data_IF_399330390080
#
_entry.id   IF_399330390080
#
_cell.length_a   1.000
_cell.length_b   1.000
_cell.length_c   1.000
_cell.angle_alpha   90.00
_cell.angle_beta   90.00
_cell.angle_gamma   90.00
#
_symmetry.space_group_name_H-M   'P 1'
#
loop_
_entity.id
_entity.type
_entity.pdbx_description
1 polymer ?
#
# COMPACT_ATOMS: atom_id res chain seq x y z
N UNK A 1 21.43 -22.16 -23.83
CA UNK A 1 21.12 -22.19 -22.69
C UNK A 1 19.73 -20.44 -23.27
N UNK A 2 18.17 -20.69 -23.03
CA UNK A 2 17.41 -19.16 -23.15
C UNK A 2 17.58 -18.64 -22.66
N UNK A 3 18.13 -17.30 -23.31
CA UNK A 3 17.60 -16.10 -22.79
C UNK A 3 15.84 -15.56 -22.35
N UNK A 4 15.34 -15.55 -21.19
CA UNK A 4 14.31 -15.11 -20.70
C UNK A 4 13.86 -14.04 -21.19
N UNK A 5 13.33 -13.96 -22.30
CA UNK A 5 13.03 -12.66 -22.54
C UNK A 5 11.76 -11.68 -22.41
N UNK A 6 11.64 -11.73 -20.87
CA UNK A 6 10.61 -11.26 -19.76
C UNK A 6 10.16 -10.03 -20.21
N UNK A 7 8.96 -9.67 -20.95
CA UNK A 7 8.76 -8.26 -21.53
C UNK A 7 8.61 -7.47 -19.88
N UNK A 8 8.79 -5.97 -19.77
CA UNK A 8 8.98 -5.46 -18.92
C UNK A 8 7.73 -5.11 -18.35
N UNK A 9 6.50 -5.68 -18.58
CA UNK A 9 5.17 -5.76 -18.61
C UNK A 9 5.20 -6.86 -17.57
N UNK A 10 6.17 -8.00 -18.11
CA UNK A 10 6.01 -9.34 -17.62
C UNK A 10 6.28 -9.28 -15.84
N UNK A 11 7.62 -8.31 -15.73
CA UNK A 11 8.12 -8.20 -14.77
C UNK A 11 7.45 -7.08 -13.79
N UNK A 12 6.82 -6.13 -14.06
CA UNK A 12 5.69 -5.66 -12.82
C UNK A 12 4.88 -6.57 -13.06
N UNK A 13 4.01 -7.74 -13.86
CA UNK A 13 2.98 -8.19 -13.39
C UNK A 13 3.55 -9.36 -11.55
N UNK A 14 4.85 -9.64 -12.14
CA UNK A 14 4.82 -10.80 -11.29
C UNK A 14 4.97 -9.74 -9.82
N UNK A 15 5.84 -8.59 -9.50
CA UNK A 15 5.90 -7.81 -8.46
C UNK A 15 4.16 -7.78 -7.48
N UNK A 16 3.26 -7.50 -8.80
CA UNK A 16 2.20 -7.03 -7.72
C UNK A 16 1.81 -8.48 -7.67
N UNK A 17 1.64 -9.77 -7.64
CA UNK A 17 0.58 -10.79 -7.49
C UNK A 17 1.62 -11.46 -5.37
N UNK A 18 2.61 -10.64 -5.17
CA UNK A 18 3.06 -11.19 -4.04
C UNK A 18 2.00 -10.45 -2.82
N UNK A 19 1.59 -9.19 -2.89
CA UNK A 19 1.74 -8.71 -1.96
C UNK A 19 -0.67 -8.92 -1.73
N UNK A 20 -1.02 -9.27 -2.35
CA UNK A 20 -2.71 -9.63 -1.94
C UNK A 20 -3.34 -10.60 -1.45
N UNK A 21 -2.78 -10.82 -0.64
CA UNK A 21 -3.08 -11.91 0.91
C UNK A 21 -3.80 -11.36 1.79
N UNK A 22 -3.88 -10.14 2.01
CA UNK A 22 -4.17 -9.44 3.67
C UNK A 22 -5.67 -9.46 4.16
N UNK A 23 -6.27 -10.41 5.26
CA UNK A 23 -7.84 -9.90 5.11
C UNK A 23 -7.98 -8.55 5.48
N UNK A 24 -9.28 -8.11 5.00
CA UNK A 24 -10.09 -6.51 6.07
C UNK A 24 -9.78 -7.14 7.54
N UNK A 25 -8.82 -6.87 8.00
CA UNK A 25 -8.98 -7.15 9.51
C UNK A 25 -7.57 -7.44 9.74
N UNK A 26 -6.72 -6.41 9.84
CA UNK A 26 -5.22 -6.97 9.95
C UNK A 26 -5.39 -7.71 11.54
N UNK A 27 -3.93 -8.76 11.50
CA UNK A 27 -3.66 -9.06 13.30
C UNK A 27 -3.61 -7.82 13.71
N UNK A 28 -3.40 -6.70 13.82
CA UNK A 28 -3.05 -5.79 15.08
C UNK A 28 -4.65 -5.36 15.76
N UNK A 29 -5.49 -5.40 14.83
CA UNK A 29 -6.50 -5.02 15.67
C UNK A 29 -7.40 -6.31 16.65
N UNK A 30 -6.33 -7.53 16.39
CA UNK A 30 -6.90 -8.30 17.24
C UNK A 30 -6.33 -8.63 18.42
N UNK A 31 -4.80 -8.05 18.28
CA UNK A 31 -3.95 -7.53 19.17
C UNK A 31 -4.54 -6.66 20.53
N UNK A 32 -4.91 -5.69 20.39
CA UNK A 32 -5.97 -4.52 20.22
C UNK A 32 -6.86 -4.82 21.63
N UNK A 33 -7.51 -5.68 20.80
CA UNK A 33 -9.05 -6.51 21.54
C UNK A 33 -8.99 -6.88 22.65
N UNK A 34 -7.52 -7.81 22.58
CA UNK A 34 -7.38 -9.45 23.57
C UNK A 34 -6.63 -8.09 24.65
N UNK A 35 -5.77 -7.32 24.83
CA UNK A 35 -5.42 -6.37 25.72
C UNK A 35 -6.24 -5.55 25.86
N UNK A 36 -7.38 -4.82 25.71
CA UNK A 36 -8.26 -4.26 26.19
C UNK A 36 -9.01 -5.16 26.97
N UNK A 37 -9.41 -6.28 26.48
CA UNK A 37 -9.93 -7.62 27.34
C UNK A 37 -9.04 -7.77 28.99
N UNK A 38 -7.91 -7.92 28.32
CA UNK A 38 -7.30 -8.21 29.56
C UNK A 38 -6.70 -6.98 30.84
N UNK A 39 -6.82 -5.90 30.28
CA UNK A 39 -6.86 -4.66 31.09
C UNK A 39 -8.11 -4.60 31.75
N UNK A 40 -9.54 -4.46 31.10
CA UNK A 40 -10.71 -4.92 31.97
C UNK A 40 -10.46 -5.50 32.95
N UNK A 41 -10.61 -6.65 32.77
CA UNK A 41 -10.28 -7.84 33.83
C UNK A 41 -9.16 -7.36 34.74
N UNK A 42 -8.02 -6.82 34.63
CA UNK A 42 -7.21 -6.36 36.05
C UNK A 42 -7.54 -5.68 36.83
N UNK A 43 -8.72 -4.22 35.46
CA UNK A 43 -9.09 -3.58 36.37
C UNK A 43 -10.44 -3.71 37.63
N UNK A 44 -10.92 -4.73 37.25
CA UNK A 44 -12.51 -5.03 37.75
C UNK A 44 -11.62 -5.99 39.35
N UNK A 45 -10.75 -6.76 38.73
CA UNK A 45 -10.01 -7.22 39.66
C UNK A 45 -9.59 -6.34 40.90
N UNK A 46 -8.43 -5.49 40.50
CA UNK A 46 -8.38 -4.79 41.11
C UNK A 46 -9.10 -4.00 42.15
N UNK A 47 -10.32 -3.40 41.41
CA UNK A 47 -11.37 -2.45 42.22
C UNK A 47 -12.07 -3.64 43.48
N UNK A 48 -12.04 -4.43 43.04
CA UNK A 48 -12.42 -5.85 44.03
C UNK A 48 -11.88 -5.66 45.02
N UNK A 49 -10.57 -6.21 44.98
CA UNK A 49 -9.33 -5.98 46.27
C UNK A 49 -9.48 -4.49 46.92
N UNK A 50 -9.26 -3.54 46.52
CA UNK A 50 -9.82 -2.25 46.94
C UNK A 50 -11.26 -2.10 47.65
N UNK A 51 -12.35 -2.83 47.48
CA UNK A 51 -13.13 -3.12 48.41
C UNK A 51 -13.13 -3.93 49.54
N UNK A 52 -12.33 -4.85 49.34
CA UNK A 52 -11.93 -5.67 50.96
C UNK A 52 -10.92 -4.81 52.10
N UNK A 53 -10.36 -3.91 51.47
CA UNK A 53 -9.51 -2.77 52.62
C UNK A 53 -10.46 -2.80 53.53
N UNK A 54 -10.03 -2.37 54.84
CA UNK A 54 -10.24 -1.94 55.79
C UNK A 54 -10.90 -0.54 56.16
N UNK A 55 -12.13 -0.25 56.63
CA UNK A 55 -12.66 1.20 56.47
C UNK A 55 -11.72 2.59 57.31
N UNK A 56 -10.67 1.75 58.02
CA UNK A 56 -9.82 2.76 58.82
C UNK A 56 -8.53 3.36 57.80
N UNK A 57 -8.64 2.69 56.56
CA UNK A 57 -7.73 3.33 55.26
C UNK A 57 -8.95 3.90 54.04
N UNK A 58 -9.72 4.16 54.33
CA UNK A 58 -10.62 4.79 53.41
C UNK A 58 -10.28 5.92 52.39
N UNK A 59 -9.55 6.83 52.89
CA UNK A 59 -8.24 7.64 52.22
C UNK A 59 -7.40 7.10 51.27
N UNK A 60 -6.80 5.90 51.45
CA UNK A 60 -5.94 5.19 50.82
C UNK A 60 -6.69 4.79 49.50
N UNK A 61 -7.79 4.12 49.81
CA UNK A 61 -8.55 3.25 49.09
C UNK A 61 -9.36 4.49 48.13
N UNK A 62 -9.84 5.65 48.24
CA UNK A 62 -10.22 6.61 47.71
C UNK A 62 -8.74 7.40 46.76
N UNK A 63 -7.94 7.59 46.81
CA UNK A 63 -6.52 7.85 46.38
C UNK A 63 -6.71 6.60 45.65
N UNK A 64 -6.48 5.71 45.63
CA UNK A 64 -6.51 4.53 44.39
C UNK A 64 -7.46 4.32 43.63
N UNK A 65 -8.87 4.78 43.78
CA UNK A 65 -9.92 4.50 42.67
C UNK A 65 -9.80 5.76 41.85
N UNK A 66 -9.24 7.23 42.71
CA UNK A 66 -8.74 7.99 41.54
C UNK A 66 -7.38 7.85 40.58
N UNK A 67 -7.21 7.22 41.14
CA UNK A 67 -5.47 6.96 40.16
C UNK A 67 -6.29 5.71 39.29
N UNK A 68 -6.68 4.99 39.16
CA UNK A 68 -7.45 3.99 38.59
C UNK A 68 -7.93 4.63 37.36
N UNK A 69 -9.04 5.86 37.89
CA UNK A 69 -10.05 6.37 36.64
C UNK A 69 -8.59 6.89 35.86
N UNK A 70 -7.77 7.56 36.39
CA UNK A 70 -6.98 8.49 35.76
C UNK A 70 -6.30 7.51 34.62
N UNK A 71 -5.92 6.24 35.05
CA UNK A 71 -4.99 4.94 33.95
C UNK A 71 -5.85 4.40 33.05
N UNK A 72 -7.01 4.30 33.91
CA UNK A 72 -8.42 4.12 32.35
C UNK A 72 -8.66 4.93 31.31
N UNK A 73 -8.61 6.61 31.75
CA UNK A 73 -8.54 7.36 30.86
C UNK A 73 -7.51 7.55 29.89
N UNK A 74 -6.47 7.29 30.30
CA UNK A 74 -4.57 7.19 29.77
C UNK A 74 -4.77 6.34 28.38
N UNK A 75 -5.25 4.77 28.82
CA UNK A 75 -5.92 3.52 28.36
C UNK A 75 -6.50 3.87 27.18
N UNK A 76 -7.86 3.92 27.69
CA UNK A 76 -8.94 4.65 26.68
C UNK A 76 -8.27 5.49 25.25
N UNK A 77 -7.18 6.56 25.44
CA UNK A 77 -6.78 7.28 24.89
C UNK A 77 -5.38 6.58 23.83
N UNK A 78 -4.65 5.45 24.84
CA UNK A 78 -4.15 4.84 23.83
C UNK A 78 -4.55 3.97 23.03
N UNK A 79 -5.72 3.32 23.53
CA UNK A 79 -6.22 2.33 22.59
C UNK A 79 -6.85 3.24 21.05
N UNK A 80 -7.41 4.49 21.20
CA UNK A 80 -8.27 5.00 20.28
C UNK A 80 -6.75 5.56 19.30
N UNK A 81 -6.10 5.93 20.08
CA UNK A 81 -4.58 6.69 18.99
C UNK A 81 -3.87 5.03 18.59
N UNK A 82 -3.92 4.03 19.02
CA UNK A 82 -3.74 2.62 18.07
C UNK A 82 -4.54 2.52 17.21
N UNK A 83 -6.04 2.54 17.25
CA UNK A 83 -6.79 2.74 16.23
C UNK A 83 -7.01 3.63 15.10
N UNK A 84 -6.76 4.28 15.67
CA UNK A 84 -6.11 5.79 14.89
C UNK A 84 -5.17 5.43 13.35
N UNK A 85 -3.81 5.15 13.92
CA UNK A 85 -2.73 4.52 13.72
C UNK A 85 -3.25 3.44 12.39
N UNK A 86 -3.58 2.12 13.13
CA UNK A 86 -3.87 1.18 12.07
C UNK A 86 -5.30 1.50 10.95
N UNK A 87 -5.89 2.34 10.94
CA UNK A 87 -7.00 3.01 10.38
C UNK A 87 -5.89 3.36 8.89
N UNK A 88 -5.61 4.54 9.89
CA UNK A 88 -4.53 5.15 8.52
C UNK A 88 -3.11 4.32 7.91
N UNK A 89 -3.12 3.24 8.54
CA UNK A 89 -1.95 2.45 7.64
C UNK A 89 -2.56 1.70 6.62
N UNK A 90 -3.66 0.91 7.33
CA UNK A 90 -4.75 -0.08 6.06
C UNK A 90 -4.93 1.27 5.26
N UNK A 91 -5.25 2.31 5.22
CA UNK A 91 -5.81 3.27 3.92
C UNK A 91 -4.13 3.67 2.98
N UNK A 92 -2.69 3.92 3.94
CA UNK A 92 -2.12 3.88 3.06
C UNK A 92 -1.22 2.72 2.00
N UNK A 93 -1.37 1.69 2.87
CA UNK A 93 -1.20 0.55 2.22
C UNK A 93 -1.74 0.71 0.88
N UNK A 94 -3.82 0.93 1.40
CA UNK A 94 -4.59 0.74 -0.20
C UNK A 94 -3.88 1.62 -1.03
N UNK A 95 -3.58 3.15 -0.82
CA UNK A 95 -3.06 3.72 -1.45
C UNK A 95 -1.27 3.26 -2.12
N UNK A 96 -0.67 3.24 -1.79
CA UNK A 96 0.32 2.59 -2.13
C UNK A 96 -0.18 1.30 -3.12
N UNK A 97 -0.52 0.25 -3.10
CA UNK A 97 -1.28 -0.62 -3.85
C UNK A 97 -2.00 0.23 -5.15
N UNK A 98 -3.01 1.05 -5.00
CA UNK A 98 -3.30 2.15 -6.07
C UNK A 98 -2.32 2.44 -7.03
N UNK A 99 -1.30 3.09 -6.47
CA UNK A 99 -0.03 3.72 -6.89
C UNK A 99 0.60 3.23 -8.20
N UNK A 100 0.99 2.04 -7.83
CA UNK A 100 2.18 0.96 -8.00
C UNK A 100 0.82 0.20 -9.45
N UNK A 101 -0.17 0.29 -8.91
CA UNK A 101 -1.17 -0.41 -10.75
C UNK A 101 -1.24 0.48 -11.63
N UNK A 102 -1.40 2.17 -10.94
CA UNK A 102 -1.26 3.02 -12.10
C UNK A 102 -0.11 3.22 -12.50
N UNK A 103 1.15 3.25 -12.11
CA UNK A 103 2.49 3.07 -12.73
C UNK A 103 2.29 2.29 -13.70
N UNK A 104 2.36 1.29 -13.16
CA UNK A 104 2.24 -0.04 -14.31
C UNK A 104 1.69 -0.07 -15.41
N UNK A 105 0.75 0.72 -15.49
CA UNK A 105 -0.53 0.53 -16.45
C UNK A 105 0.41 1.98 -17.30
N UNK A 106 0.89 3.11 -16.81
CA UNK A 106 1.22 4.24 -17.46
C UNK A 106 2.80 3.37 -18.33
N UNK A 107 3.44 2.53 -17.39
CA UNK A 107 4.72 2.07 -17.81
C UNK A 107 4.38 1.22 -19.30
N UNK A 108 3.29 0.42 -19.19
CA UNK A 108 2.91 -0.50 -20.10
C UNK A 108 1.95 0.43 -21.30
N UNK A 109 1.74 1.75 -20.87
CA UNK A 109 0.98 2.60 -22.54
C UNK A 109 2.28 3.45 -22.90
N UNK A 110 3.44 4.04 -22.17
CA UNK A 110 4.80 4.62 -22.44
C UNK A 110 5.36 3.72 -24.26
N UNK A 111 5.70 1.95 -23.14
CA UNK A 111 6.38 1.33 -24.16
C UNK A 111 5.03 0.63 -25.45
N UNK A 112 4.28 1.35 -25.36
CA UNK A 112 3.40 0.73 -26.45
C UNK A 112 3.16 1.81 -27.63
N UNK A 113 3.07 3.21 -26.83
CA UNK A 113 3.28 4.16 -27.73
C UNK A 113 5.10 4.89 -28.39
N UNK A 114 5.88 4.31 -27.43
CA UNK A 114 7.03 4.30 -28.34
C UNK A 114 7.29 3.43 -29.13
N UNK A 115 6.98 2.00 -29.04
CA UNK A 115 6.95 1.19 -29.81
C UNK A 115 6.01 1.93 -31.17
N UNK A 116 4.84 2.04 -31.18
CA UNK A 116 4.15 2.64 -31.92
C UNK A 116 4.93 4.07 -32.94
N UNK A 117 5.75 5.02 -32.33
CA UNK A 117 6.49 6.17 -32.61
C UNK A 117 7.63 5.33 -34.02
N UNK A 118 8.70 4.05 -32.82
CA UNK A 118 9.47 3.55 -33.69
C UNK A 118 8.74 2.88 -35.16
N UNK A 119 7.55 2.24 -35.02
CA UNK A 119 6.84 2.08 -36.49
C UNK A 119 6.67 2.92 -37.68
N UNK A 120 6.10 4.24 -37.29
CA UNK A 120 6.17 5.15 -37.86
C UNK A 120 7.15 5.75 -38.48
N UNK A 121 8.39 5.54 -37.84
CA UNK A 121 9.75 6.68 -38.24
C UNK A 121 10.10 5.46 -39.04
N UNK A 122 10.51 3.79 -39.24
CA UNK A 122 10.60 2.94 -40.25
C UNK A 122 9.38 3.08 -41.71
N UNK A 123 8.48 3.36 -40.75
CA UNK A 123 7.39 3.73 -42.40
C UNK A 123 8.01 4.65 -43.13
N UNK A 124 8.20 6.02 -42.72
CA UNK A 124 8.25 7.19 -43.00
C UNK A 124 9.68 7.00 -43.71
N UNK A 125 10.70 6.64 -43.08
CA UNK A 125 11.93 6.07 -43.60
C UNK A 125 12.06 5.55 -45.08
N UNK A 126 11.11 3.77 -45.19
CA UNK A 126 10.64 3.88 -46.25
C UNK A 126 10.43 4.42 -47.47
N UNK A 127 9.12 5.04 -47.38
CA UNK A 127 8.85 6.16 -48.03
C UNK A 127 9.78 7.16 -48.90
N UNK A 128 10.06 7.39 -48.29
CA UNK A 128 11.71 8.71 -48.45
C UNK A 128 12.52 8.10 -49.50
N UNK A 129 13.00 6.97 -48.57
CA UNK A 129 14.17 5.96 -49.24
C UNK A 129 13.40 5.24 -51.09
N UNK A 130 11.85 4.64 -50.87
CA UNK A 130 11.24 4.36 -52.38
C UNK A 130 11.29 5.67 -52.94
N UNK A 131 10.69 7.13 -52.69
CA UNK A 131 10.11 8.13 -53.11
C UNK A 131 11.66 8.61 -54.37
N UNK A 132 12.92 8.43 -53.33
CA UNK A 132 14.29 9.26 -53.80
C UNK A 132 14.51 8.18 -55.04
N UNK A 133 14.42 6.91 -54.96
CA UNK A 133 15.06 5.98 -55.37
C UNK A 133 14.13 6.42 -57.43
N UNK A 134 12.80 6.40 -56.92
CA UNK A 134 11.98 6.53 -58.14
C UNK A 134 12.27 7.70 -59.07
N UNK A 135 12.65 9.05 -58.40
CA UNK A 135 13.17 10.63 -58.76
C UNK A 135 14.24 9.76 -59.52
N UNK A 136 14.87 9.47 -58.84
CA UNK A 136 16.46 9.25 -59.42
C UNK A 136 16.23 8.16 -60.69
N UNK A 137 15.44 7.34 -60.76
CA UNK A 137 15.38 6.48 -61.95
C UNK A 137 14.48 7.32 -62.52
N UNK A 138 13.71 8.15 -62.45
CA UNK A 138 13.16 9.21 -63.78
C UNK A 138 13.77 10.25 -64.45
N UNK A 139 14.73 10.48 -63.51
CA UNK A 139 16.04 11.76 -63.92
C UNK A 139 16.88 10.90 -64.75
N UNK A 140 17.03 9.35 -64.48
CA UNK A 140 18.24 8.76 -65.23
C UNK A 140 17.46 8.41 -67.07
N UNK A 141 16.29 7.64 -66.84
CA UNK A 141 15.45 7.60 -67.55
C UNK A 141 15.41 9.24 -68.58
N UNK A 142 14.98 10.32 -67.99
CA UNK A 142 14.79 11.57 -68.97
C UNK A 142 16.17 12.05 -69.84
N UNK A 143 17.46 11.12 -69.42
CA UNK A 143 18.76 11.65 -70.01
C UNK A 143 19.06 9.86 -71.02
N UNK A 144 18.12 9.49 -71.74
CA UNK A 144 18.34 8.71 -72.64
C UNK A 144 17.48 9.12 -73.44
#
# INVERSE_FOLDING_TARGET
MAATDSSPCDRCQKRMTASDGRPPGGPALVWLEALEKDFDKAFVDLDLLLGEVDSDQADITFESRQKMTSLSGAFAQLVHKAQTIFHCNARQEAEIAQLRAELCSSQAAQVELERESQQLMLQVLQFVSYHTADNFFSLVRNFE
#
